data_IF_769793434990
#
_entry.id   IF_769793434990
#
_cell.length_a   1.000
_cell.length_b   1.000
_cell.length_c   1.000
_cell.angle_alpha   90.00
_cell.angle_beta   90.00
_cell.angle_gamma   90.00
#
_symmetry.space_group_name_H-M   'P 1'
#
loop_
_entity.id
_entity.type
_entity.pdbx_description
1 polymer ?
#
# COMPACT_ATOMS: atom_id res chain seq x y z
N UNK A 1 28.75 -26.37 -7.89
CA UNK A 1 27.89 -25.29 -7.73
C UNK A 1 26.46 -25.26 -8.11
N UNK A 2 25.56 -25.41 -7.37
CA UNK A 2 23.81 -25.47 -6.92
C UNK A 2 23.61 -24.32 -7.55
N UNK A 3 22.58 -23.67 -8.37
CA UNK A 3 22.06 -22.60 -8.20
C UNK A 3 20.56 -22.91 -8.11
N UNK A 4 20.69 -22.23 -6.93
CA UNK A 4 19.24 -21.45 -6.48
C UNK A 4 18.01 -21.35 -7.30
N UNK A 5 17.13 -22.00 -7.98
CA UNK A 5 16.19 -21.18 -8.54
C UNK A 5 15.45 -19.99 -8.15
N UNK A 6 15.75 -19.05 -8.68
CA UNK A 6 15.10 -17.58 -8.13
C UNK A 6 13.28 -17.85 -8.33
N UNK A 7 12.82 -17.26 -7.44
CA UNK A 7 11.03 -17.46 -7.07
C UNK A 7 10.60 -16.66 -8.22
N UNK A 8 9.61 -17.82 -8.66
CA UNK A 8 8.71 -17.40 -10.11
C UNK A 8 7.74 -16.21 -9.49
N UNK A 9 8.37 -14.92 -9.70
CA UNK A 9 7.03 -14.18 -8.85
C UNK A 9 5.46 -15.09 -9.92
N UNK A 10 4.62 -15.17 -9.15
CA UNK A 10 3.08 -15.14 -9.96
C UNK A 10 2.69 -14.34 -10.39
N UNK A 11 2.56 -13.38 -11.59
CA UNK A 11 1.32 -11.95 -12.17
C UNK A 11 0.43 -12.31 -12.31
N UNK A 12 -0.05 -11.87 -11.37
CA UNK A 12 -2.07 -12.46 -11.36
C UNK A 12 -2.26 -11.09 -12.19
N UNK A 13 -3.50 -11.51 -12.77
CA UNK A 13 -4.18 -10.76 -13.38
C UNK A 13 -4.98 -9.79 -12.53
N UNK A 14 -5.42 -8.42 -12.27
CA UNK A 14 -6.26 -7.23 -11.80
C UNK A 14 -7.86 -7.91 -11.71
N UNK A 15 -8.49 -8.03 -10.89
CA UNK A 15 -9.68 -8.52 -11.01
C UNK A 15 -10.64 -9.59 -10.95
N UNK A 16 -9.35 -10.60 -10.75
CA UNK A 16 -9.36 -12.09 -11.23
C UNK A 16 -9.54 -12.57 -9.76
N UNK A 17 -9.71 -12.13 -8.35
CA UNK A 17 -9.38 -12.68 -7.02
C UNK A 17 -10.71 -11.90 -6.76
N UNK A 18 -11.47 -12.75 -6.18
CA UNK A 18 -13.12 -12.53 -5.37
C UNK A 18 -12.67 -11.97 -4.06
N UNK A 19 -13.15 -10.29 -3.65
CA UNK A 19 -12.65 -9.76 -2.47
C UNK A 19 -13.68 -10.03 -1.50
N UNK A 20 -13.27 -10.80 -0.47
CA UNK A 20 -14.29 -11.24 0.72
C UNK A 20 -14.69 -9.83 1.30
N UNK A 21 -16.37 -9.71 0.71
CA UNK A 21 -16.94 -8.64 1.42
C UNK A 21 -17.19 -9.14 2.88
N UNK A 22 -17.54 -10.31 3.27
CA UNK A 22 -17.90 -10.67 4.81
C UNK A 22 -16.85 -10.40 6.09
N UNK A 23 -15.86 -9.96 5.21
CA UNK A 23 -14.54 -9.46 5.78
C UNK A 23 -14.32 -7.77 5.89
N UNK A 24 -14.95 -6.76 6.65
CA UNK A 24 -14.82 -5.75 6.39
C UNK A 24 -13.12 -4.92 6.69
N UNK A 25 -12.96 -3.80 6.50
CA UNK A 25 -11.78 -3.27 6.66
C UNK A 25 -11.96 -2.85 8.16
N UNK A 26 -11.11 -3.63 8.74
CA UNK A 26 -11.16 -2.73 10.58
C UNK A 26 -9.54 -2.72 11.02
N UNK A 27 -9.75 -0.72 10.77
CA UNK A 27 -8.54 -0.41 10.61
C UNK A 27 -7.95 -0.12 11.78
N UNK A 28 -6.62 -0.10 12.27
CA UNK A 28 -6.04 0.32 13.56
C UNK A 28 -5.42 1.71 13.55
N UNK A 29 -4.57 2.45 12.21
CA UNK A 29 -4.59 3.61 12.40
C UNK A 29 -4.71 4.36 11.28
N UNK A 30 -4.74 6.03 11.51
CA UNK A 30 -5.23 6.88 10.53
C UNK A 30 -4.46 7.85 10.21
N UNK A 31 -3.86 7.71 9.50
CA UNK A 31 -2.18 8.89 8.73
C UNK A 31 -3.17 9.88 7.73
N UNK A 32 -2.62 10.96 7.94
CA UNK A 32 -2.94 11.98 7.02
C UNK A 32 -1.57 11.82 5.56
N UNK A 33 -1.95 12.12 4.72
CA UNK A 33 -0.71 11.69 3.69
C UNK A 33 -0.71 13.60 2.74
N UNK A 34 0.43 14.65 3.16
CA UNK A 34 0.15 15.81 2.62
C UNK A 34 1.26 16.70 1.81
N UNK A 35 1.37 16.36 0.83
CA UNK A 35 2.13 16.76 -0.29
C UNK A 35 2.29 18.18 -0.78
N UNK A 36 3.66 18.91 0.02
CA UNK A 36 3.75 20.33 0.16
C UNK A 36 4.40 20.82 -1.27
N UNK A 37 4.00 21.93 -1.96
CA UNK A 37 5.01 22.53 -3.20
C UNK A 37 6.33 22.45 -2.86
N UNK A 38 6.63 22.23 -1.60
CA UNK A 38 8.69 22.30 -2.00
C UNK A 38 8.84 20.84 -2.06
N UNK A 39 8.10 19.80 -2.73
CA UNK A 39 8.41 18.38 -2.80
C UNK A 39 8.40 17.42 -1.56
N UNK A 40 8.03 18.17 -0.49
CA UNK A 40 7.83 16.99 1.04
C UNK A 40 6.54 17.01 1.40
N UNK A 41 6.72 15.39 1.32
CA UNK A 41 5.23 14.57 1.73
C UNK A 41 5.68 14.45 3.37
N UNK A 42 4.70 15.03 3.65
CA UNK A 42 4.16 14.97 5.33
C UNK A 42 3.49 13.91 5.82
N UNK A 43 3.57 12.76 6.70
CA UNK A 43 2.96 11.78 7.34
C UNK A 43 2.43 12.16 8.74
N UNK A 44 1.15 12.48 9.27
CA UNK A 44 0.54 12.83 10.33
C UNK A 44 -0.19 11.55 10.86
N UNK A 45 0.05 11.70 12.20
CA UNK A 45 -0.85 10.27 12.65
C UNK A 45 -1.83 11.43 13.54
N UNK A 46 -3.27 10.62 12.75
CA UNK A 46 -5.10 10.64 13.10
C UNK A 46 -5.13 9.74 13.80
N UNK A 47 -4.79 8.16 14.32
CA UNK A 47 -4.69 7.40 14.90
C UNK A 47 -6.58 7.98 15.58
N UNK A 48 -5.72 8.93 16.88
CA UNK A 48 -6.59 8.99 17.67
C UNK A 48 -8.33 9.31 17.60
N UNK A 49 -8.23 9.97 15.74
CA UNK A 49 -9.64 10.75 15.37
C UNK A 49 -10.16 9.58 14.72
N UNK A 50 -9.79 8.01 14.82
CA UNK A 50 -9.59 7.09 13.86
C UNK A 50 -11.19 6.59 13.57
N UNK A 51 -12.02 6.54 15.14
CA UNK A 51 -13.82 6.44 14.80
C UNK A 51 -14.31 7.50 14.15
N UNK A 52 -14.01 8.87 13.92
CA UNK A 52 -14.68 9.66 13.03
C UNK A 52 -14.03 9.63 11.75
N UNK A 53 -13.41 9.49 11.32
CA UNK A 53 -12.26 9.42 9.79
C UNK A 53 -12.62 8.12 8.87
N UNK A 54 -13.24 7.27 9.32
CA UNK A 54 -13.73 5.93 8.50
C UNK A 54 -14.88 5.22 9.50
N UNK A 55 -15.93 5.06 8.74
CA UNK A 55 -17.13 3.84 9.11
C UNK A 55 -17.03 2.93 7.45
N UNK A 56 -17.41 1.65 7.93
CA UNK A 56 -17.44 1.03 7.15
C UNK A 56 -18.43 1.33 5.83
N UNK A 57 -19.48 2.33 5.97
CA UNK A 57 -20.68 2.47 5.16
C UNK A 57 -20.32 4.00 4.58
N UNK A 58 -20.20 4.72 5.34
CA UNK A 58 -19.64 6.00 4.33
C UNK A 58 -18.36 5.86 4.05
N UNK A 59 -17.20 5.64 3.99
CA UNK A 59 -16.04 5.46 3.50
C UNK A 59 -15.41 6.29 4.71
N UNK A 60 -14.34 7.01 4.21
CA UNK A 60 -13.37 8.04 4.66
C UNK A 60 -13.52 9.89 4.67
N UNK A 61 -13.61 10.27 5.90
CA UNK A 61 -14.03 11.29 5.84
C UNK A 61 -12.69 12.48 5.90
N UNK A 62 -12.27 12.71 4.33
CA UNK A 62 -11.31 13.56 4.52
C UNK A 62 -11.11 15.07 4.86
N UNK A 63 -12.48 15.32 4.50
CA UNK A 63 -12.62 16.86 4.78
C UNK A 63 -12.58 17.05 6.69
N UNK A 64 -13.21 15.96 7.16
CA UNK A 64 -12.52 15.83 8.43
C UNK A 64 -11.11 15.75 8.71
N UNK A 65 -10.83 14.67 8.30
CA UNK A 65 -8.95 14.83 8.26
C UNK A 65 -8.43 16.44 8.30
N UNK A 66 -8.63 16.86 7.09
CA UNK A 66 -8.25 18.47 6.54
C UNK A 66 -7.74 19.06 8.03
N UNK A 67 -9.45 19.16 8.65
CA UNK A 67 -9.77 20.15 9.51
C UNK A 67 -9.09 19.68 10.79
N UNK A 68 -8.40 18.07 11.35
CA UNK A 68 -7.26 18.38 12.29
C UNK A 68 -5.91 18.03 12.00
N UNK A 69 -5.36 18.36 10.85
CA UNK A 69 -4.13 19.04 10.20
C UNK A 69 -4.06 20.51 10.30
N UNK A 70 -4.79 21.16 10.07
CA UNK A 70 -4.64 22.52 10.50
C UNK A 70 -5.12 22.67 12.09
N UNK A 71 -5.40 21.71 13.20
CA UNK A 71 -6.13 22.43 14.44
C UNK A 71 -4.57 22.15 14.78
N UNK A 72 -4.75 23.26 16.47
CA UNK A 72 -3.93 23.50 17.41
C UNK A 72 -4.38 22.87 18.93
N UNK A 73 -2.94 21.96 19.10
CA UNK A 73 -2.08 21.65 18.44
C UNK A 73 -1.95 20.69 17.44
N UNK A 74 -1.10 20.65 16.30
CA UNK A 74 -1.33 20.18 15.12
C UNK A 74 -1.17 18.62 15.44
N UNK A 75 -1.30 17.41 14.77
CA UNK A 75 -0.89 16.68 14.79
C UNK A 75 0.38 15.94 14.72
N UNK A 76 0.94 15.18 15.54
CA UNK A 76 2.40 14.08 15.50
C UNK A 76 2.75 13.97 13.93
N UNK A 77 3.93 14.74 13.73
CA UNK A 77 4.75 14.00 12.43
C UNK A 77 5.08 12.38 12.60
N UNK A 78 5.17 11.87 11.97
CA UNK A 78 5.80 10.25 12.06
C UNK A 78 6.73 10.08 10.91
N UNK A 79 6.69 10.77 9.88
CA UNK A 79 7.20 10.39 8.76
C UNK A 79 7.46 11.64 7.72
N UNK A 80 8.54 12.25 7.28
CA UNK A 80 8.84 13.11 5.89
C UNK A 80 9.68 12.41 5.31
N UNK A 81 8.57 12.61 3.94
CA UNK A 81 9.45 12.38 2.67
C UNK A 81 10.29 13.37 1.83
N UNK A 82 11.24 13.23 1.55
CA UNK A 82 12.07 14.29 0.50
C UNK A 82 12.54 14.29 -0.08
N UNK A 83 12.26 14.51 -1.64
CA UNK A 83 12.85 14.98 -3.28
C UNK A 83 14.23 14.69 -2.86
N UNK A 84 14.99 14.11 -3.22
CA UNK A 84 16.77 14.51 -3.42
C UNK A 84 16.84 14.45 -4.05
N UNK A 85 16.45 14.67 -5.70
CA UNK A 85 16.50 15.67 -6.66
C UNK A 85 15.55 16.03 -7.24
N UNK A 86 15.77 16.92 -8.29
CA UNK A 86 14.67 17.64 -9.40
C UNK A 86 13.66 16.93 -9.56
N UNK A 87 14.24 15.75 -10.38
CA UNK A 87 13.51 14.72 -11.46
C UNK A 87 12.62 13.84 -10.21
N UNK A 88 12.82 13.82 -9.28
CA UNK A 88 11.34 13.14 -8.07
C UNK A 88 11.88 11.59 -8.08
N UNK A 89 12.90 11.61 -8.82
CA UNK A 89 13.21 9.79 -8.97
C UNK A 89 13.81 9.34 -7.76
N UNK A 90 14.62 9.54 -6.41
CA UNK A 90 14.53 9.55 -5.36
C UNK A 90 14.32 10.75 -4.19
N UNK A 91 13.93 9.62 -3.29
CA UNK A 91 12.75 9.92 -1.96
C UNK A 91 13.47 9.14 -0.72
N UNK A 92 14.32 9.86 -0.29
CA UNK A 92 14.31 9.75 1.39
C UNK A 92 13.06 9.51 2.40
N UNK A 93 13.24 9.03 3.14
CA UNK A 93 11.77 8.55 4.06
C UNK A 93 12.62 9.12 5.75
N UNK A 94 12.71 10.09 6.27
CA UNK A 94 12.81 10.32 7.63
C UNK A 94 11.81 9.86 8.80
N UNK A 95 12.45 9.33 9.96
CA UNK A 95 10.97 9.33 11.18
C UNK A 95 11.42 10.41 12.10
N UNK A 96 10.28 10.53 12.75
CA UNK A 96 10.40 11.90 13.47
C UNK A 96 11.44 11.89 14.10
N UNK A 97 12.37 11.34 15.00
CA UNK A 97 13.92 11.48 15.40
C UNK A 97 14.98 12.32 14.10
N UNK A 98 14.46 12.01 13.11
CA UNK A 98 14.91 12.47 11.44
C UNK A 98 15.89 11.70 11.16
N UNK A 99 15.61 10.72 11.66
CA UNK A 99 16.73 9.04 10.86
C UNK A 99 16.41 8.84 9.91
N UNK A 100 16.99 8.60 8.63
CA UNK A 100 16.61 7.75 7.83
C UNK A 100 15.87 6.10 7.92
N UNK A 101 14.94 6.18 7.42
CA UNK A 101 14.24 5.18 7.31
C UNK A 101 13.64 4.25 6.33
N UNK A 102 13.55 4.85 5.19
CA UNK A 102 13.81 4.51 3.77
C UNK A 102 14.21 5.19 3.10
N UNK A 103 15.05 4.59 1.90
CA UNK A 103 14.87 5.10 0.37
C UNK A 103 14.64 4.69 -0.81
N UNK A 104 13.85 4.91 -1.63
CA UNK A 104 13.72 4.88 -2.89
C UNK A 104 14.12 5.47 -3.72
N UNK A 105 14.55 4.45 -5.05
CA UNK A 105 14.61 5.00 -6.27
C UNK A 105 13.37 4.54 -7.02
N UNK A 106 13.52 5.36 -8.01
CA UNK A 106 12.19 4.77 -9.59
C UNK A 106 13.00 5.10 -10.33
N UNK A 107 13.23 3.97 -11.30
CA UNK A 107 13.95 4.06 -12.47
C UNK A 107 13.53 4.50 -13.87
N UNK A 108 13.30 5.89 -13.48
CA UNK A 108 12.96 6.80 -14.64
C UNK A 108 13.51 6.18 -15.88
N UNK A 109 14.64 6.26 -16.28
CA UNK A 109 15.99 6.21 -17.20
C UNK A 109 15.97 4.23 -17.53
N UNK A 110 14.97 3.81 -17.11
CA UNK A 110 15.17 2.14 -17.66
C UNK A 110 14.23 2.15 -18.78
N UNK A 111 14.31 1.17 -19.59
CA UNK A 111 13.51 0.64 -20.37
C UNK A 111 12.39 -0.28 -20.13
N UNK A 112 12.27 -0.22 -18.53
CA UNK A 112 11.51 -0.94 -17.75
C UNK A 112 10.66 -0.19 -16.85
N UNK A 113 10.11 1.06 -17.36
CA UNK A 113 9.83 2.05 -16.72
C UNK A 113 8.69 2.13 -15.86
N UNK A 114 8.75 0.95 -14.80
CA UNK A 114 7.38 1.04 -14.32
C UNK A 114 7.76 0.18 -12.68
N UNK A 115 8.88 -0.44 -12.46
CA UNK A 115 9.43 -0.99 -11.42
C UNK A 115 9.93 0.03 -10.40
N UNK A 116 9.07 0.27 -8.96
CA UNK A 116 10.06 1.09 -7.61
C UNK A 116 10.20 0.24 -6.88
N UNK A 117 11.42 0.34 -6.62
CA UNK A 117 12.39 -0.13 -5.60
C UNK A 117 12.21 0.69 -4.11
N UNK A 118 11.47 -0.10 -3.14
CA UNK A 118 12.03 0.92 -1.46
C UNK A 118 13.06 -0.03 -1.05
N UNK A 119 13.98 0.30 -0.67
CA UNK A 119 14.64 -0.40 0.50
C UNK A 119 14.41 0.36 1.77
N UNK A 120 13.98 -0.54 2.57
CA UNK A 120 14.42 -0.33 4.27
C UNK A 120 15.34 -0.15 5.30
N UNK A 121 15.48 0.64 5.75
CA UNK A 121 17.00 0.65 6.35
C UNK A 121 16.46 0.29 8.09
N UNK A 122 17.30 -0.38 8.48
CA UNK A 122 17.04 -1.07 9.77
C UNK A 122 17.97 -2.01 9.63
N UNK A 123 18.20 -3.11 11.08
CA UNK A 123 18.94 -4.12 11.41
C UNK A 123 18.94 -5.01 10.34
N UNK A 124 17.81 -5.23 10.25
CA UNK A 124 17.37 -6.08 8.45
C UNK A 124 17.00 -5.21 7.33
N UNK A 125 17.94 -4.88 6.52
CA UNK A 125 17.94 -4.29 4.90
C UNK A 125 16.99 -5.01 4.56
N UNK A 126 15.54 -4.86 4.49
CA UNK A 126 14.17 -5.42 3.31
C UNK A 126 14.29 -4.24 1.98
N UNK A 127 14.33 -4.92 1.21
CA UNK A 127 13.89 -4.27 -0.60
C UNK A 127 12.79 -5.21 -0.64
N UNK A 128 11.58 -3.91 -1.02
CA UNK A 128 9.84 -4.58 -1.53
C UNK A 128 9.99 -3.64 -3.01
N UNK A 129 9.87 -4.17 -4.08
CA UNK A 129 9.52 -3.94 -5.43
C UNK A 129 7.95 -4.01 -5.72
N UNK A 130 7.62 -2.78 -5.74
CA UNK A 130 6.55 -2.23 -6.53
C UNK A 130 6.35 -2.50 -7.79
N UNK A 131 5.43 -3.48 -8.14
CA UNK A 131 5.63 -3.67 -9.61
C UNK A 131 3.67 -3.29 -10.57
N UNK A 132 3.64 -3.12 -11.51
CA UNK A 132 2.66 -2.47 -12.27
C UNK A 132 1.78 -3.82 -12.30
N UNK A 133 0.43 -3.66 -12.47
CA UNK A 133 -0.51 -4.93 -12.49
C UNK A 133 -1.36 -4.65 -13.62
N UNK A 134 -1.36 -5.25 -15.11
CA UNK A 134 -2.74 -4.36 -16.29
C UNK A 134 -2.17 -3.81 -16.98
N UNK A 135 -2.72 -2.94 -17.93
CA UNK A 135 -2.50 -2.59 -18.81
C UNK A 135 -3.26 -1.04 -18.13
N UNK A 136 -3.95 -0.63 -17.59
CA UNK A 136 -3.91 1.02 -17.40
C UNK A 136 -3.22 1.06 -16.18
N UNK A 137 -1.99 0.67 -15.43
CA UNK A 137 -1.57 1.16 -14.65
C UNK A 137 -2.33 1.46 -13.35
N UNK A 138 -3.33 1.05 -13.11
CA UNK A 138 -4.48 1.22 -11.45
C UNK A 138 -4.14 0.32 -10.80
N UNK A 139 -3.62 -0.79 -10.73
CA UNK A 139 -2.97 -1.52 -9.72
C UNK A 139 -1.96 -1.97 -9.87
N UNK A 140 -1.02 -1.97 -8.88
CA UNK A 140 0.36 -2.21 -8.48
C UNK A 140 0.59 -3.43 -6.97
N UNK A 141 1.06 -4.17 -7.33
CA UNK A 141 1.56 -5.48 -6.29
C UNK A 141 3.06 -5.38 -5.95
N UNK A 142 3.01 -5.99 -4.52
CA UNK A 142 4.24 -5.73 -4.37
C UNK A 142 4.33 -7.21 -3.05
N UNK A 143 5.40 -8.02 -2.78
CA UNK A 143 5.45 -9.12 -2.07
C UNK A 143 6.27 -8.39 -0.69
N UNK A 144 5.77 -8.78 0.74
CA UNK A 144 6.57 -8.38 2.05
C UNK A 144 5.64 -9.48 2.84
N UNK A 145 7.07 -9.89 4.07
CA UNK A 145 6.46 -11.28 5.05
C UNK A 145 6.01 -11.86 4.09
N UNK A 146 6.76 -12.46 3.10
CA UNK A 146 5.82 -13.97 2.26
C UNK A 146 4.50 -13.27 1.96
N UNK A 147 3.88 -12.45 2.30
CA UNK A 147 2.45 -11.74 1.37
C UNK A 147 2.40 -11.41 0.41
N UNK A 148 1.32 -11.71 -0.55
CA UNK A 148 1.25 -10.91 -1.48
C UNK A 148 -0.14 -9.66 -1.46
N UNK A 149 0.47 -8.23 -1.99
CA UNK A 149 -0.23 -7.10 -1.60
C UNK A 149 -0.23 -6.45 -2.90
N UNK A 150 -1.77 -6.24 -2.90
CA UNK A 150 -2.07 -5.50 -4.11
C UNK A 150 -2.81 -3.94 -3.89
N UNK A 151 -2.07 -2.97 -4.14
CA UNK A 151 -3.49 -1.68 -4.23
C UNK A 151 -3.69 -1.50 -5.92
N UNK A 152 -4.76 -1.34 -5.51
CA UNK A 152 -5.63 -0.97 -6.75
C UNK A 152 -6.95 0.74 -6.73
N UNK A 153 -6.67 1.17 -7.82
CA UNK A 153 -7.11 2.16 -7.87
C UNK A 153 -8.68 2.43 -8.23
N UNK A 154 -9.74 3.15 -7.82
CA UNK A 154 -10.66 2.89 -8.01
C UNK A 154 -11.22 3.74 -9.82
N UNK A 155 -10.45 4.68 -9.98
CA UNK A 155 -10.64 5.36 -10.92
C UNK A 155 -8.95 5.38 -11.86
N UNK A 156 -8.91 5.93 -13.22
CA UNK A 156 -7.74 6.24 -13.67
C UNK A 156 -6.97 7.86 -12.42
N UNK A 157 -7.79 8.45 -12.18
CA UNK A 157 -7.32 9.75 -11.13
C UNK A 157 -6.48 9.64 -10.02
N UNK A 158 -6.82 8.17 -10.08
CA UNK A 158 -5.87 7.63 -8.45
C UNK A 158 -6.29 8.64 -7.06
N UNK A 159 -7.60 9.05 -6.95
CA UNK A 159 -8.38 9.75 -6.02
C UNK A 159 -8.90 8.66 -4.88
N UNK A 160 -9.12 7.39 -5.13
CA UNK A 160 -9.29 6.42 -4.23
C UNK A 160 -8.89 5.07 -4.50
N UNK A 161 -8.43 4.79 -3.05
CA UNK A 161 -7.02 3.65 -3.32
C UNK A 161 -7.59 2.47 -2.34
N UNK A 162 -7.48 1.10 -2.55
CA UNK A 162 -7.64 -0.10 -1.80
C UNK A 162 -6.20 -0.70 -1.49
N UNK A 163 -5.97 -1.58 -0.56
CA UNK A 163 -4.79 -2.33 -0.28
C UNK A 163 -5.69 -3.74 0.19
N UNK A 164 -5.15 -5.09 -0.87
CA UNK A 164 -5.62 -6.16 -0.46
C UNK A 164 -3.94 -6.71 -0.29
N UNK A 165 -4.44 -8.04 1.01
CA UNK A 165 -3.88 -9.03 0.80
C UNK A 165 -4.27 -9.91 0.15
N UNK A 166 -3.61 -10.68 -0.66
CA UNK A 166 -3.97 -12.09 -1.15
C UNK A 166 -3.93 -13.36 0.08
N UNK A 167 -5.12 -13.90 0.18
CA UNK A 167 -5.06 -15.10 1.42
C UNK A 167 -5.44 -16.58 0.25
N UNK A 168 -4.21 -17.68 0.86
CA UNK A 168 -5.12 -18.32 0.52
C UNK A 168 -6.21 -19.19 1.47
N UNK A 169 -7.42 -19.94 1.13
CA UNK A 169 -8.85 -20.03 2.51
C UNK A 169 -7.74 -21.01 2.66
N UNK A 170 -7.73 -21.27 4.48
CA UNK A 170 -7.38 -22.32 5.00
C UNK A 170 -8.66 -23.45 4.96
N UNK A 171 -8.50 -24.59 3.82
CA UNK A 171 -9.36 -25.19 4.16
C UNK A 171 -9.11 -26.22 5.54
N UNK A 172 -10.63 -25.98 6.00
CA UNK A 172 -10.44 -26.60 7.52
C UNK A 172 -9.90 -27.50 7.34
N UNK A 173 -9.09 -28.00 7.82
CA UNK A 173 -8.53 -29.72 7.91
C UNK A 173 -9.66 -30.18 8.35
N UNK A 174 -10.31 -31.16 7.49
CA UNK A 174 -11.16 -32.03 7.73
C UNK A 174 -10.71 -33.03 8.94
N UNK A 175 -10.81 -33.32 9.84
CA UNK A 175 -10.62 -34.10 11.14
C UNK A 175 -10.66 -35.52 10.67
N UNK A 176 -10.00 -36.43 9.93
CA UNK A 176 -10.43 -37.55 9.44
C UNK A 176 -10.63 -38.58 9.98
N UNK A 177 -11.65 -39.11 10.30
CA UNK A 177 -11.95 -40.57 11.37
C UNK A 177 -10.86 -41.07 10.63
N UNK A 178 -10.39 -41.84 11.17
CA UNK A 178 -9.00 -43.22 11.17
C UNK A 178 -9.84 -44.12 10.42
N UNK A 179 -8.82 -44.91 9.97
CA UNK A 179 -8.67 -46.21 9.54
C UNK A 179 -9.78 -46.53 8.43
N UNK A 180 -9.08 -47.01 7.03
CA UNK A 180 -9.10 -48.36 6.59
C UNK A 180 -8.64 -48.15 5.11
N UNK A 181 -7.58 -48.62 4.44
CA UNK A 181 -7.05 -49.09 3.66
C UNK A 181 -7.73 -49.12 2.10
N UNK A 182 -7.57 -48.46 1.27
CA UNK A 182 -7.65 -49.55 -0.41
C UNK A 182 -7.24 -48.50 -1.24
N UNK A 183 -5.96 -48.86 -1.66
CA UNK A 183 -5.85 -47.50 -3.29
C UNK A 183 -6.56 -47.20 -4.33
N UNK A 184 -6.71 -46.32 -4.23
CA UNK A 184 -7.73 -45.18 -5.19
C UNK A 184 -6.87 -44.26 -5.95
N UNK A 185 -7.17 -43.81 -7.39
CA UNK A 185 -6.11 -42.79 -7.99
C UNK A 185 -6.66 -40.96 -7.52
N UNK A 186 -4.90 -40.80 -7.92
CA UNK A 186 -5.45 -39.33 -7.77
C UNK A 186 -6.02 -38.62 -8.19
N UNK A 187 -6.91 -38.06 -7.21
CA UNK A 187 -7.94 -37.08 -7.57
C UNK A 187 -7.70 -35.38 -7.89
N UNK A 188 -7.97 -35.11 -8.70
CA UNK A 188 -7.37 -33.96 -8.90
C UNK A 188 -7.65 -32.66 -8.01
N UNK A 189 -6.62 -31.94 -7.16
CA UNK A 189 -6.82 -31.37 -6.35
C UNK A 189 -7.71 -30.28 -6.71
N UNK A 190 -8.61 -29.96 -5.58
CA UNK A 190 -9.74 -28.74 -6.05
C UNK A 190 -8.77 -27.43 -6.60
N UNK A 191 -9.08 -26.54 -7.41
CA UNK A 191 -8.59 -25.53 -7.59
C UNK A 191 -8.79 -24.74 -5.92
N UNK A 192 -7.19 -24.25 -5.52
CA UNK A 192 -6.90 -23.28 -4.21
C UNK A 192 -7.84 -21.77 -4.87
N UNK A 193 -9.14 -21.76 -4.00
CA UNK A 193 -9.59 -20.24 -4.85
C UNK A 193 -9.01 -18.92 -3.67
N UNK A 194 -7.99 -18.34 -3.95
CA UNK A 194 -7.19 -17.33 -3.44
C UNK A 194 -8.55 -16.40 -3.34
N UNK A 195 -8.44 -15.60 -2.07
CA UNK A 195 -9.34 -14.43 -1.67
C UNK A 195 -8.92 -13.11 -1.06
N UNK A 196 -9.27 -12.07 -1.77
CA UNK A 196 -8.81 -10.73 -1.25
C UNK A 196 -9.22 -10.27 -0.24
N UNK A 197 -8.39 -9.78 0.81
CA UNK A 197 -9.00 -9.27 2.16
C UNK A 197 -8.74 -7.78 2.09
N UNK A 198 -9.31 -6.64 2.27
CA UNK A 198 -8.95 -5.36 2.27
C UNK A 198 -8.72 -4.91 3.46
N UNK A 199 -7.01 -4.34 3.77
CA UNK A 199 -6.06 -4.23 4.72
C UNK A 199 -6.09 -2.69 5.16
N UNK A 200 -6.30 -1.75 3.66
CA UNK A 200 -6.60 -0.63 3.78
C UNK A 200 -6.92 0.55 2.77
N UNK A 201 -7.30 1.69 3.17
CA UNK A 201 -7.82 2.48 1.99
C UNK A 201 -7.47 3.97 2.13
N UNK A 202 -6.95 4.39 1.08
CA UNK A 202 -6.73 5.77 0.35
C UNK A 202 -7.67 6.60 -0.24
N UNK A 203 -7.63 7.74 0.35
CA UNK A 203 -8.69 9.12 -0.47
C UNK A 203 -7.49 10.20 -0.43
N UNK A 204 -7.41 10.98 -1.43
CA UNK A 204 -6.99 12.11 -1.46
C UNK A 204 -7.64 13.25 -2.34
N UNK A 205 -7.69 14.34 -2.04
CA UNK A 205 -8.39 15.68 -2.52
C UNK A 205 -7.23 16.36 -3.36
N UNK A 206 -7.53 17.34 -3.78
CA UNK A 206 -6.42 18.56 -4.42
C UNK A 206 -7.29 20.15 -3.81
N UNK A 207 -6.10 20.21 -3.23
CA UNK A 207 -6.32 21.78 -2.06
C UNK A 207 -5.74 22.37 -3.16
N UNK A 208 -6.75 23.67 -3.41
CA UNK A 208 -6.43 25.02 -4.39
C UNK A 208 -6.66 26.37 -3.08
N UNK A 209 -5.35 27.25 -2.89
CA UNK A 209 -4.94 27.54 -2.01
C UNK A 209 -5.47 29.12 -1.75
N UNK A 210 -6.12 28.82 -0.83
CA UNK A 210 -5.75 30.46 0.33
C UNK A 210 -5.07 29.76 1.42
N UNK A 211 -3.67 30.03 2.11
CA UNK A 211 -2.70 30.10 2.70
C UNK A 211 -1.73 28.97 2.61
N UNK A 212 -2.77 27.76 2.18
CA UNK A 212 -1.28 26.75 1.93
C UNK A 212 -1.53 26.79 0.36
N UNK A 213 -0.32 27.00 -0.59
CA UNK A 213 0.04 26.87 -1.88
C UNK A 213 0.21 25.90 -2.31
N UNK A 214 -1.40 25.58 -2.92
CA UNK A 214 -1.58 24.23 -3.81
C UNK A 214 -0.63 23.26 -3.46
N UNK A 215 -1.42 22.06 -3.18
CA UNK A 215 -1.26 20.45 -2.94
C UNK A 215 -2.21 19.34 -2.98
N UNK A 216 -1.77 18.23 -2.61
CA UNK A 216 -2.52 17.03 -2.39
C UNK A 216 -2.91 16.74 -1.14
N UNK A 217 -4.07 16.55 -0.30
CA UNK A 217 -4.27 16.06 0.94
C UNK A 217 -4.76 14.75 0.52
N UNK A 218 -4.16 13.95 1.75
CA UNK A 218 -4.63 12.39 1.81
C UNK A 218 -5.41 11.77 2.73
N UNK A 219 -5.60 11.19 3.15
CA UNK A 219 -6.62 9.92 4.14
C UNK A 219 -6.30 8.81 4.11
N UNK A 220 -4.96 8.10 4.75
CA UNK A 220 -4.72 6.55 4.62
C UNK A 220 -5.28 6.25 6.08
N UNK A 221 -6.53 4.66 5.52
CA UNK A 221 -6.85 4.02 7.17
C UNK A 221 -6.01 2.81 6.49
N UNK A 222 -5.26 1.96 7.57
CA UNK A 222 -5.02 0.74 7.38
C UNK A 222 -5.13 0.00 8.65
N UNK A 223 -4.97 -1.45 8.48
CA UNK A 223 -4.63 -2.92 9.61
C UNK A 223 -3.07 -2.81 9.37
N UNK A 224 -2.36 -2.26 10.58
CA UNK A 224 -1.30 -2.42 11.19
C UNK A 224 -1.05 -3.63 11.76
N UNK A 225 -1.88 -4.28 12.25
CA UNK A 225 -1.82 -5.49 12.44
C UNK A 225 -1.40 -6.46 10.99
N UNK A 226 -1.91 -6.32 10.27
CA UNK A 226 -1.19 -6.66 8.74
C UNK A 226 -0.44 -6.33 8.00
N UNK A 227 0.18 -5.60 8.07
CA UNK A 227 1.08 -4.95 7.45
C UNK A 227 1.44 -3.60 8.03
N UNK A 228 3.17 -3.59 7.88
CA UNK A 228 3.85 -2.79 8.91
C UNK A 228 3.12 -1.07 8.05
N UNK A 229 3.35 -0.51 9.00
CA UNK A 229 2.52 1.02 8.67
C UNK A 229 3.57 2.01 7.77
N UNK A 230 4.61 1.73 7.93
CA UNK A 230 5.78 2.00 7.27
C UNK A 230 6.03 1.88 5.48
N UNK A 231 5.96 0.29 5.32
CA UNK A 231 5.61 -0.29 4.27
C UNK A 231 3.86 -0.07 3.60
N UNK A 232 2.94 -0.06 3.92
CA UNK A 232 1.59 0.40 3.36
C UNK A 232 1.65 1.98 3.33
N UNK A 233 2.60 2.96 3.56
CA UNK A 233 2.70 4.59 3.49
C UNK A 233 3.62 4.15 1.98
N UNK A 234 5.37 3.99 2.41
CA UNK A 234 5.69 4.12 1.19
C UNK A 234 5.32 3.38 -0.16
N UNK A 235 4.73 2.17 -0.27
CA UNK A 235 4.39 1.53 -1.33
C UNK A 235 2.86 2.53 -1.47
N UNK A 236 1.84 3.33 -0.86
CA UNK A 236 1.52 3.94 -1.59
C UNK A 236 1.89 5.70 -2.33
N UNK A 237 2.72 5.85 -1.56
CA UNK A 237 3.32 6.99 -2.09
C UNK A 237 3.99 6.80 -3.63
N UNK A 238 4.99 5.25 -3.57
CA UNK A 238 5.36 4.97 -4.69
C UNK A 238 4.46 5.02 -5.87
N UNK A 239 3.27 4.22 -5.75
CA UNK A 239 2.05 4.19 -6.68
C UNK A 239 1.65 5.84 -6.93
N UNK A 240 1.86 6.97 -6.17
CA UNK A 240 0.98 8.05 -6.21
C UNK A 240 2.04 9.08 -7.13
N UNK A 241 3.40 9.10 -7.06
CA UNK A 241 4.58 9.73 -7.83
C UNK A 241 4.37 9.33 -9.34
N UNK A 242 4.84 7.85 -9.34
CA UNK A 242 4.82 7.30 -10.54
C UNK A 242 3.79 8.68 -11.82
N UNK A 243 2.99 9.11 -11.71
CA UNK A 243 2.53 9.91 -12.50
C UNK A 243 2.50 11.60 -12.66
N UNK A 244 2.86 11.93 -11.52
CA UNK A 244 2.89 13.33 -11.15
C UNK A 244 4.42 13.80 -12.11
N UNK A 245 4.97 12.72 -13.25
CA UNK A 245 6.27 12.91 -13.84
C UNK A 245 5.46 13.79 -15.08
N UNK A 246 6.17 14.46 -15.87
CA UNK A 246 5.69 15.37 -16.93
C UNK A 246 5.57 14.10 -18.17
N UNK A 247 4.64 13.85 -18.86
CA UNK A 247 4.83 13.07 -20.28
C UNK A 247 5.83 13.66 -20.97
N UNK A 248 7.37 13.28 -21.28
CA UNK A 248 8.32 13.87 -22.02
C UNK A 248 7.76 13.14 -23.46
#
# INVERSE_FOLDING_TARGET
>A
MTTQPAAKTVEHEPGTIPVDVRQPLKPTRALSITHTKHGQIIIQDLTSSLPTLFAPTTGLAIEAATKLIDATPAPPVLYTLKKENLLGTHLTATDKEGKEVAEWKNPILSFHASKVSIKFLGEEQKTVDVNPIGHDKISESFTFNNKNYIWESEFAHHQHKHLYVIVEPTTATAVAPAESSTSTPQTPSAPIHKVALEIARYTQKHVHGHGHAGGKEGLLVLNAGEIEEVVGVLTLCAMLEVRDLPEL
#
